data_IF_462389582415
#
_entry.id   IF_462389582415
#
_cell.length_a   1.000
_cell.length_b   1.000
_cell.length_c   1.000
_cell.angle_alpha   90.00
_cell.angle_beta   90.00
_cell.angle_gamma   90.00
#
_symmetry.space_group_name_H-M   'P 1'
#
loop_
_entity.id
_entity.type
_entity.pdbx_description
1 polymer ?
#
# COMPACT_ATOMS: atom_id res chain seq x y z
N UNK A 1 28.16 23.06 33.99
CA UNK A 1 26.80 22.81 32.57
C UNK A 1 27.17 21.54 31.38
N UNK A 2 27.16 20.73 31.40
CA UNK A 2 27.33 18.86 30.87
C UNK A 2 27.61 19.44 29.21
N UNK A 3 28.41 19.11 28.36
CA UNK A 3 28.40 19.13 27.19
C UNK A 3 27.19 18.83 26.03
N UNK A 4 26.49 17.89 27.01
CA UNK A 4 24.86 17.60 26.14
C UNK A 4 23.77 18.27 26.66
N UNK A 5 24.40 19.30 28.15
CA UNK A 5 22.95 20.47 28.33
C UNK A 5 23.45 22.02 26.95
N UNK A 6 25.11 22.00 26.98
CA UNK A 6 25.14 23.19 25.94
C UNK A 6 24.98 22.82 24.84
N UNK A 7 24.94 21.85 24.08
CA UNK A 7 24.45 21.05 22.95
C UNK A 7 22.91 21.19 22.65
N UNK A 8 22.06 20.94 23.80
CA UNK A 8 20.93 21.01 23.79
C UNK A 8 20.02 22.14 23.77
N UNK A 9 21.17 23.31 24.66
CA UNK A 9 20.71 24.74 25.04
C UNK A 9 21.53 25.37 23.44
N UNK A 10 22.40 24.97 22.55
CA UNK A 10 23.01 25.31 21.38
C UNK A 10 21.58 24.94 19.77
N UNK A 11 21.17 23.61 20.14
CA UNK A 11 20.12 23.37 19.27
C UNK A 11 18.95 24.39 19.45
N UNK A 12 18.39 24.49 20.78
CA UNK A 12 17.26 25.00 21.11
C UNK A 12 17.74 26.41 20.52
N UNK A 13 18.61 27.34 21.30
CA UNK A 13 18.86 27.95 20.64
C UNK A 13 19.18 28.59 19.32
N UNK A 14 19.45 27.50 18.57
CA UNK A 14 19.75 28.30 17.03
C UNK A 14 17.94 27.31 16.08
N UNK A 15 17.43 26.80 17.00
CA UNK A 15 15.74 26.98 16.56
C UNK A 15 15.18 27.67 17.49
N UNK A 16 15.47 28.70 18.18
CA UNK A 16 14.77 29.72 18.49
C UNK A 16 14.93 31.31 18.19
N UNK A 17 16.11 31.24 17.74
CA UNK A 17 16.68 32.60 17.22
C UNK A 17 16.61 32.96 15.71
N UNK A 18 15.67 32.20 14.82
CA UNK A 18 15.62 32.30 13.88
C UNK A 18 14.05 32.64 13.42
N UNK A 19 13.34 32.56 14.64
CA UNK A 19 11.71 32.74 14.69
C UNK A 19 10.95 34.34 14.44
N UNK A 20 12.14 35.14 14.33
CA UNK A 20 12.09 36.14 14.10
C UNK A 20 12.43 36.98 12.48
N UNK A 21 12.65 35.93 11.70
CA UNK A 21 13.16 36.34 10.41
C UNK A 21 12.26 34.90 9.42
N UNK A 22 11.02 34.38 10.18
CA UNK A 22 10.34 33.77 9.21
C UNK A 22 9.03 33.09 10.21
N UNK A 23 7.86 33.03 9.34
CA UNK A 23 6.96 32.58 10.00
C UNK A 23 6.90 31.17 10.60
N UNK A 24 6.39 30.37 11.71
CA UNK A 24 6.14 29.36 12.18
C UNK A 24 4.99 28.82 12.96
N UNK A 25 4.63 27.68 12.12
CA UNK A 25 3.55 27.16 12.73
C UNK A 25 3.96 25.83 13.25
N UNK A 26 3.11 25.20 14.15
CA UNK A 26 3.05 24.06 15.12
C UNK A 26 1.85 23.40 14.75
N UNK A 27 1.77 22.59 13.85
CA UNK A 27 0.18 21.75 14.26
C UNK A 27 0.70 20.24 15.40
N UNK A 28 -0.37 20.14 15.69
CA UNK A 28 -0.45 18.87 17.11
C UNK A 28 -0.35 17.51 16.38
N UNK A 29 -1.87 17.79 15.05
CA UNK A 29 -1.90 16.13 14.45
C UNK A 29 -3.02 17.21 13.49
N UNK A 30 -2.71 16.42 12.36
CA UNK A 30 -2.93 17.20 10.60
C UNK A 30 -3.52 15.60 9.57
N UNK A 31 -4.44 15.88 9.41
CA UNK A 31 -5.20 15.23 8.27
C UNK A 31 -4.62 15.40 7.05
N UNK A 32 -3.80 16.07 7.21
CA UNK A 32 -3.16 16.80 5.34
C UNK A 32 -1.61 16.56 5.64
N UNK A 33 -1.36 15.03 5.06
CA UNK A 33 -0.30 14.62 5.29
C UNK A 33 0.74 15.85 3.91
N UNK A 34 2.13 15.58 4.86
CA UNK A 34 3.36 16.49 3.48
C UNK A 34 3.79 15.67 2.52
N UNK A 35 3.48 14.32 2.58
CA UNK A 35 3.44 12.99 1.92
C UNK A 35 2.23 12.64 1.34
N UNK A 36 1.20 13.32 0.09
CA UNK A 36 0.43 12.41 -0.22
C UNK A 36 0.15 11.08 -0.25
N UNK A 37 -1.00 10.46 -0.20
CA UNK A 37 -0.83 9.09 -0.98
C UNK A 37 -1.32 9.23 -2.88
N UNK A 38 -1.02 8.12 -3.30
CA UNK A 38 -1.18 7.74 -4.75
C UNK A 38 -2.71 7.57 -4.83
N UNK A 39 -3.08 8.08 -5.78
CA UNK A 39 -5.00 8.13 -5.96
C UNK A 39 -4.89 6.69 -6.95
N UNK A 40 -3.65 6.01 -6.89
CA UNK A 40 -3.50 4.54 -8.56
C UNK A 40 -3.30 3.86 -7.26
N UNK A 41 -2.76 3.84 -5.99
CA UNK A 41 -2.76 2.73 -5.01
C UNK A 41 -3.88 2.02 -4.99
N UNK A 42 -3.79 0.66 -4.97
CA UNK A 42 -4.83 0.08 -4.83
C UNK A 42 -5.13 -0.46 -3.19
N UNK A 43 -4.15 0.46 -2.06
CA UNK A 43 -3.94 -0.67 -0.81
C UNK A 43 -3.84 0.98 0.15
N UNK A 44 -4.01 2.05 -0.85
CA UNK A 44 -3.86 3.60 0.03
C UNK A 44 -5.33 3.84 0.94
N UNK A 45 -4.43 4.43 1.94
CA UNK A 45 -5.33 4.43 3.18
C UNK A 45 -6.39 5.65 3.09
N UNK A 46 -7.56 5.44 2.40
CA UNK A 46 -8.71 6.26 2.67
C UNK A 46 -9.95 5.23 3.33
N UNK A 47 -10.83 6.37 3.83
CA UNK A 47 -12.44 5.71 3.79
C UNK A 47 -13.01 5.26 2.47
N UNK A 48 -13.44 4.57 2.03
CA UNK A 48 -14.03 4.63 0.71
C UNK A 48 -14.99 2.82 0.86
N UNK A 49 -15.93 2.95 -0.17
CA UNK A 49 -16.44 1.72 -0.34
C UNK A 49 -16.39 1.53 -2.01
N UNK A 50 -15.99 0.25 -2.56
CA UNK A 50 -16.39 -0.30 -3.62
C UNK A 50 -17.00 -1.03 -4.04
N UNK A 51 -18.10 -0.98 -5.32
CA UNK A 51 -18.26 -2.30 -5.78
C UNK A 51 -17.64 -2.43 -7.63
N UNK A 52 -17.16 -3.85 -7.38
CA UNK A 52 -16.46 -4.17 -8.68
C UNK A 52 -16.65 -5.27 -9.33
N UNK A 53 -16.42 -5.53 -10.72
CA UNK A 53 -16.48 -6.76 -11.78
C UNK A 53 -15.14 -7.06 -11.81
N UNK A 54 -14.64 -8.63 -11.63
CA UNK A 54 -13.48 -9.00 -11.93
C UNK A 54 -13.76 -10.00 -13.32
N UNK A 55 -13.14 -9.54 -14.46
CA UNK A 55 -12.88 -10.46 -15.82
C UNK A 55 -11.93 -10.95 -15.98
N UNK A 56 -11.20 -11.54 -15.27
CA UNK A 56 -9.82 -12.50 -14.93
C UNK A 56 -8.91 -12.40 -13.75
N UNK A 57 -8.76 -14.18 -13.54
CA UNK A 57 -7.94 -14.14 -11.87
C UNK A 57 -9.15 -13.69 -10.76
N UNK A 58 -10.09 -14.40 -10.78
CA UNK A 58 -10.88 -14.42 -9.52
C UNK A 58 -10.18 -15.70 -8.83
N UNK A 59 -9.98 -15.24 -7.35
CA UNK A 59 -9.57 -16.50 -6.69
C UNK A 59 -10.53 -17.65 -6.41
N UNK A 60 -9.95 -18.93 -7.18
CA UNK A 60 -10.90 -20.37 -7.15
C UNK A 60 -10.24 -21.18 -5.87
N UNK A 61 -9.72 -20.39 -4.79
CA UNK A 61 -9.16 -21.29 -3.85
C UNK A 61 -7.43 -20.70 -3.46
N UNK A 62 -7.35 -21.05 -2.23
CA UNK A 62 -6.04 -21.33 -1.91
C UNK A 62 -4.91 -22.57 -2.06
N UNK A 63 -3.66 -22.04 -2.38
CA UNK A 63 -2.85 -23.03 -3.08
C UNK A 63 -2.94 -23.96 -1.97
N UNK A 64 -3.03 -25.25 -2.09
CA UNK A 64 -2.29 -26.82 -1.47
C UNK A 64 -2.06 -27.29 -1.73
N UNK A 65 -0.61 -27.72 -1.02
CA UNK A 65 0.45 -28.49 -1.51
C UNK A 65 -0.31 -29.51 -2.25
N UNK A 66 0.17 -29.88 -3.44
CA UNK A 66 0.43 -31.34 -3.99
C UNK A 66 0.62 -32.60 -3.26
N UNK A 67 -0.43 -33.00 -3.02
CA UNK A 67 -0.20 -35.03 -2.45
C UNK A 67 -1.63 -35.10 -2.54
N UNK A 68 -2.52 -35.63 -3.65
CA UNK A 68 -3.61 -36.58 -3.44
C UNK A 68 -5.15 -35.59 -4.02
N UNK A 69 -5.60 -35.82 -4.93
CA UNK A 69 -7.01 -35.95 -5.53
C UNK A 69 -7.16 -34.89 -6.42
N UNK A 70 -8.46 -35.03 -7.17
CA UNK A 70 -8.27 -34.15 -8.85
C UNK A 70 -8.77 -32.95 -9.05
N UNK A 71 -8.45 -31.78 -9.51
CA UNK A 71 -8.96 -30.80 -9.38
C UNK A 71 -10.96 -30.51 -9.38
N UNK A 72 -11.03 -30.11 -8.90
CA UNK A 72 -13.07 -30.03 -8.64
C UNK A 72 -13.08 -28.69 -9.30
N UNK A 73 -13.54 -28.23 -10.43
CA UNK A 73 -14.44 -26.86 -10.99
C UNK A 73 -15.09 -26.66 -10.02
N UNK A 74 -14.82 -25.08 -9.25
CA UNK A 74 -15.68 -24.56 -8.05
C UNK A 74 -16.01 -23.21 -8.94
N UNK A 75 -16.98 -23.96 -9.63
CA UNK A 75 -17.74 -23.14 -10.40
C UNK A 75 -19.11 -22.21 -9.52
N UNK A 76 -18.79 -22.02 -8.39
CA UNK A 76 -20.01 -21.61 -7.50
C UNK A 76 -19.52 -19.59 -8.13
N UNK A 77 -18.21 -19.62 -8.06
CA UNK A 77 -17.75 -18.27 -7.86
C UNK A 77 -17.13 -17.44 -8.89
N UNK A 78 -17.07 -18.16 -10.32
CA UNK A 78 -17.43 -18.27 -11.83
C UNK A 78 -18.60 -17.67 -12.13
N UNK A 79 -19.78 -17.98 -11.03
CA UNK A 79 -21.06 -17.40 -12.36
C UNK A 79 -21.29 -15.36 -11.45
N UNK A 80 -20.81 -15.39 -10.89
CA UNK A 80 -20.60 -13.69 -10.45
C UNK A 80 -19.57 -13.40 -9.57
N UNK A 81 -18.54 -12.46 -11.07
CA UNK A 81 -17.53 -12.49 -10.43
C UNK A 81 -17.32 -10.81 -10.11
N UNK A 82 -18.28 -10.29 -9.10
CA UNK A 82 -18.29 -9.07 -8.46
C UNK A 82 -17.80 -9.37 -7.29
N UNK A 83 -17.11 -8.26 -6.75
CA UNK A 83 -16.69 -8.02 -5.15
C UNK A 83 -17.17 -6.88 -4.51
N UNK A 84 -17.46 -7.23 -3.63
CA UNK A 84 -17.29 -5.06 -2.68
C UNK A 84 -16.11 -5.10 -1.89
N UNK A 85 -15.52 -4.25 -2.39
CA UNK A 85 -14.48 -3.58 -1.38
C UNK A 85 -14.62 -2.42 -0.56
N UNK A 86 -14.01 -2.31 0.99
CA UNK A 86 -14.08 -1.16 1.59
C UNK A 86 -12.37 -1.07 1.89
N UNK A 87 -12.30 0.30 2.49
CA UNK A 87 -10.97 0.34 2.51
C UNK A 87 -11.28 1.50 4.03
N UNK A 88 -10.48 1.66 5.01
CA UNK A 88 -10.57 1.65 5.97
C UNK A 88 -9.24 2.69 6.42
N UNK A 89 -8.86 3.76 5.85
CA UNK A 89 -7.44 4.28 6.91
C UNK A 89 -7.72 5.81 6.47
N UNK A 90 -6.28 5.77 7.46
CA UNK A 90 -6.30 7.47 7.12
C UNK A 90 -4.70 7.89 7.24
N UNK A 91 -4.11 9.04 7.38
CA UNK A 91 -2.75 9.36 7.19
C UNK A 91 -2.89 10.95 8.25
N UNK A 92 -2.01 10.47 9.48
CA UNK A 92 -1.83 11.28 10.52
C UNK A 92 -0.54 11.61 10.65
N UNK A 93 -0.46 13.04 10.64
CA UNK A 93 1.08 13.99 10.84
C UNK A 93 0.99 14.53 11.95
N UNK A 94 1.99 13.96 12.62
CA UNK A 94 2.20 14.50 14.45
C UNK A 94 3.20 15.37 14.21
N UNK A 95 2.75 16.39 15.10
CA UNK A 95 3.88 17.74 15.45
C UNK A 95 4.68 18.11 13.81
N UNK A 96 3.50 18.92 12.44
CA UNK A 96 4.39 19.25 12.01
C UNK A 96 4.22 20.65 11.68
N UNK A 97 5.67 20.95 11.93
CA UNK A 97 6.38 22.44 11.75
C UNK A 97 6.52 22.80 10.21
N UNK A 98 5.82 23.89 10.33
CA UNK A 98 6.35 24.73 8.91
C UNK A 98 6.82 25.81 9.46
N UNK A 99 7.56 26.07 8.43
CA UNK A 99 8.43 27.09 8.22
C UNK A 99 8.37 28.05 6.78
N UNK A 100 7.77 29.20 6.80
CA UNK A 100 7.50 30.41 5.71
C UNK A 100 8.25 31.03 5.66
N UNK A 101 8.57 31.48 4.42
CA UNK A 101 9.63 32.47 4.46
C UNK A 101 9.28 33.80 3.86
N UNK A 102 9.45 35.15 3.42
CA UNK A 102 9.50 36.48 3.24
C UNK A 102 9.41 35.94 1.42
N UNK A 103 8.38 36.08 0.89
CA UNK A 103 8.08 36.12 -0.67
C UNK A 103 9.09 35.24 -1.43
N UNK A 104 10.50 34.83 -0.94
CA UNK A 104 11.62 33.98 -2.22
C UNK A 104 11.66 32.80 -1.80
N UNK A 105 11.29 32.11 -0.84
CA UNK A 105 11.46 30.72 -0.10
C UNK A 105 9.98 30.16 0.21
N UNK A 106 8.94 29.64 -0.74
CA UNK A 106 8.28 28.92 -0.43
C UNK A 106 8.64 27.88 0.64
N UNK A 107 6.92 27.63 1.37
CA UNK A 107 7.15 27.00 3.02
C UNK A 107 8.40 25.40 2.75
N UNK A 108 8.79 25.45 3.88
CA UNK A 108 9.67 24.10 3.91
C UNK A 108 8.90 23.58 5.38
N UNK A 109 8.68 22.17 5.26
CA UNK A 109 7.56 21.83 5.90
C UNK A 109 8.12 20.36 6.55
N UNK A 110 8.15 19.74 7.97
CA UNK A 110 8.32 18.18 8.06
C UNK A 110 7.40 17.78 9.31
N UNK A 111 7.13 16.53 9.44
CA UNK A 111 6.52 15.90 10.59
C UNK A 111 7.08 14.49 10.56
N UNK A 112 6.19 14.04 11.32
CA UNK A 112 6.50 12.40 11.61
C UNK A 112 4.77 12.15 11.01
N UNK A 113 4.84 10.90 10.57
CA UNK A 113 3.63 10.45 9.87
C UNK A 113 3.27 8.62 10.46
N UNK A 114 1.76 8.75 10.93
CA UNK A 114 1.54 7.41 10.96
C UNK A 114 0.11 7.39 9.63
N UNK A 115 0.72 6.21 9.02
CA UNK A 115 -0.57 5.88 7.79
C UNK A 115 -0.87 4.82 8.11
N UNK A 116 -2.59 4.54 8.24
CA UNK A 116 -2.57 2.84 8.77
C UNK A 116 -3.95 2.90 7.83
N UNK A 117 -4.08 1.72 7.45
CA UNK A 117 -5.20 1.25 6.20
C UNK A 117 -5.22 -0.33 6.67
N UNK A 118 -7.30 -0.58 6.83
CA UNK A 118 -7.43 -1.80 6.37
C UNK A 118 -8.26 -2.64 5.39
N UNK A 119 -7.90 -3.23 4.67
CA UNK A 119 -8.86 -3.33 3.10
C UNK A 119 -9.62 -4.52 3.56
N UNK A 120 -10.99 -4.50 3.47
CA UNK A 120 -12.07 -5.95 3.31
C UNK A 120 -12.40 -6.06 2.24
N UNK A 121 -12.31 -7.08 1.39
CA UNK A 121 -13.27 -8.06 0.61
C UNK A 121 -14.13 -9.20 0.52
N UNK A 122 -15.21 -8.37 0.29
CA UNK A 122 -16.72 -9.49 -0.24
C UNK A 122 -17.21 -9.56 -1.12
N UNK A 123 -17.41 -10.96 -0.95
CA UNK A 123 -17.93 -11.50 -2.73
C UNK A 123 -19.42 -10.66 -2.88
N UNK A 124 -19.18 -10.30 -3.82
CA UNK A 124 -20.29 -9.22 -4.79
C UNK A 124 -21.88 -8.98 -4.18
N UNK A 125 -22.47 -10.57 -3.54
CA UNK A 125 -23.62 -10.20 -3.05
C UNK A 125 -23.63 -9.90 -0.97
N UNK A 126 -22.20 -9.39 -1.06
CA UNK A 126 -22.05 -9.06 0.05
C UNK A 126 -22.72 -10.00 1.60
N UNK A 127 -22.44 -11.36 1.05
CA UNK A 127 -22.90 -12.23 1.38
C UNK A 127 -21.88 -13.20 3.06
N UNK A 128 -20.47 -13.24 1.63
CA UNK A 128 -19.43 -13.65 2.12
C UNK A 128 -17.99 -12.77 2.60
N UNK A 129 -17.00 -13.25 3.61
CA UNK A 129 -16.05 -12.22 3.11
C UNK A 129 -15.01 -13.22 2.59
N UNK A 130 -13.79 -12.71 1.59
CA UNK A 130 -13.26 -13.22 0.83
C UNK A 130 -11.93 -12.49 1.79
N UNK A 131 -11.69 -12.20 2.77
CA UNK A 131 -10.37 -11.47 3.42
C UNK A 131 -10.27 -10.05 3.75
N UNK A 132 -9.44 -9.99 4.49
CA UNK A 132 -9.02 -8.80 4.70
C UNK A 132 -7.30 -8.13 4.76
N UNK A 133 -6.48 -7.23 4.30
CA UNK A 133 -5.03 -7.17 4.75
C UNK A 133 -5.28 -5.44 5.83
N UNK A 134 -4.46 -5.59 6.34
CA UNK A 134 -3.86 -4.20 7.17
C UNK A 134 -2.51 -3.76 6.68
N UNK A 135 -2.32 -2.55 6.58
CA UNK A 135 -0.76 -2.03 6.35
C UNK A 135 -0.86 -0.91 7.39
N UNK A 136 0.31 -0.62 7.95
CA UNK A 136 0.87 0.48 8.44
C UNK A 136 1.78 0.94 8.00
N UNK A 137 2.33 2.32 7.98
CA UNK A 137 3.57 3.07 7.86
C UNK A 137 3.71 4.52 9.29
N UNK A 138 4.89 3.94 9.88
CA UNK A 138 5.44 5.45 10.64
C UNK A 138 6.41 5.52 10.70
N UNK A 139 6.83 7.00 10.30
CA UNK A 139 7.73 7.54 9.44
C UNK A 139 7.91 8.93 9.68
N UNK A 140 9.05 9.84 9.21
CA UNK A 140 8.79 11.61 8.93
C UNK A 140 8.84 11.89 7.68
N UNK A 141 7.95 12.66 7.20
CA UNK A 141 7.62 13.45 5.99
C UNK A 141 8.03 14.79 6.21
N UNK A 142 8.34 15.07 4.83
CA UNK A 142 8.80 16.37 4.29
C UNK A 142 8.25 16.96 3.27
N UNK A 143 8.23 18.24 3.39
CA UNK A 143 7.56 19.23 1.73
C UNK A 143 8.24 20.72 1.56
N UNK A 144 9.00 20.53 0.70
CA UNK A 144 9.75 21.26 0.00
C UNK A 144 8.94 22.28 -0.65
N UNK A 145 9.17 23.78 -0.84
CA UNK A 145 8.28 24.75 -1.71
C UNK A 145 6.70 23.83 -2.15
N UNK A 146 6.30 23.83 -1.08
CA UNK A 146 5.37 22.88 -2.15
C UNK A 146 5.12 22.38 -3.37
N UNK A 147 6.46 21.84 -4.22
CA UNK A 147 6.64 21.47 -4.93
C UNK A 147 7.33 20.07 -4.76
N UNK A 148 7.77 19.23 -3.46
CA UNK A 148 8.88 18.70 -3.52
C UNK A 148 8.56 17.76 -2.14
N UNK A 149 8.07 16.78 -2.53
CA UNK A 149 7.65 15.60 -0.96
C UNK A 149 8.71 14.55 -0.45
N UNK A 150 9.14 14.31 0.39
CA UNK A 150 9.81 12.89 0.73
C UNK A 150 8.83 12.22 1.86
N UNK A 151 8.54 11.21 1.92
CA UNK A 151 9.11 10.19 3.48
C UNK A 151 9.77 9.05 3.55
N UNK A 152 10.23 8.60 4.90
CA UNK A 152 10.92 7.45 4.87
C UNK A 152 10.59 7.09 6.50
N UNK A 153 10.67 5.63 6.28
CA UNK A 153 10.00 4.89 7.67
C UNK A 153 9.84 3.64 7.54
N UNK A 154 9.09 2.70 8.65
CA UNK A 154 8.76 2.05 8.28
C UNK A 154 8.07 1.63 8.14
N UNK A 155 7.36 0.32 7.18
CA UNK A 155 6.18 -0.38 6.85
C UNK A 155 5.81 -1.52 7.44
N UNK A 156 4.61 -2.08 7.68
CA UNK A 156 4.39 -3.41 7.63
C UNK A 156 2.94 -3.75 7.29
N UNK A 157 3.08 -4.78 6.63
CA UNK A 157 1.28 -5.11 6.41
C UNK A 157 1.07 -6.92 6.81
N UNK A 158 0.26 -6.75 7.12
CA UNK A 158 -0.82 -8.15 7.43
C UNK A 158 -1.89 -8.57 7.11
N UNK A 159 -2.21 -10.04 6.60
CA UNK A 159 -2.82 -10.37 5.59
C UNK A 159 -3.79 -11.39 6.41
N UNK A 160 -4.99 -11.60 6.26
CA UNK A 160 -5.65 -12.47 6.63
C UNK A 160 -6.64 -13.12 5.55
N UNK A 161 -7.09 -14.25 5.64
CA UNK A 161 -8.12 -15.36 4.80
C UNK A 161 -9.61 -14.77 5.89
N UNK A 162 -10.42 -15.04 4.91
CA UNK A 162 -11.94 -14.59 5.64
C UNK A 162 -12.83 -16.19 5.16
N UNK A 163 -14.13 -15.92 5.55
CA UNK A 163 -14.91 -17.08 5.95
C UNK A 163 -15.15 -17.54 4.36
N UNK A 164 -15.60 -16.78 3.54
CA UNK A 164 -15.75 -17.12 2.07
C UNK A 164 -14.61 -17.85 1.74
N UNK A 165 -13.18 -17.95 1.70
CA UNK A 165 -12.25 -18.82 1.08
C UNK A 165 -12.06 -20.10 2.30
N UNK A 166 -12.59 -20.32 3.42
CA UNK A 166 -12.58 -21.26 4.25
C UNK A 166 -13.92 -22.46 3.24
N UNK A 167 -14.65 -21.72 3.01
CA UNK A 167 -15.89 -22.52 2.58
C UNK A 167 -15.84 -23.22 1.39
N UNK A 168 -15.22 -22.74 0.09
CA UNK A 168 -14.87 -23.71 -1.21
C UNK A 168 -13.71 -24.28 -0.58
N UNK A 169 -12.90 -24.68 0.47
CA UNK A 169 -12.16 -25.65 0.60
C UNK A 169 -13.03 -26.84 0.82
N UNK A 170 -13.97 -26.14 1.66
CA UNK A 170 -14.53 -27.47 2.07
C UNK A 170 -15.70 -28.01 0.92
N UNK A 171 -15.81 -27.83 0.20
CA UNK A 171 -16.62 -27.75 -1.09
C UNK A 171 -15.87 -29.48 -2.48
N UNK A 172 -14.81 -28.86 -2.37
CA UNK A 172 -13.80 -29.61 -2.97
C UNK A 172 -13.40 -30.85 -2.75
N UNK A 173 -14.30 -31.39 -1.51
CA UNK A 173 -13.71 -32.49 -0.87
C UNK A 173 -12.84 -33.11 -0.33
N UNK A 174 -13.34 -33.03 1.15
CA UNK A 174 -12.60 -33.69 2.62
C UNK A 174 -11.58 -33.01 2.94
N UNK A 175 -11.87 -32.02 3.61
CA UNK A 175 -10.46 -30.85 4.10
C UNK A 175 -9.41 -31.89 4.51
N UNK A 176 -8.52 -32.09 3.66
CA UNK A 176 -7.42 -32.78 4.37
C UNK A 176 -6.65 -32.38 5.54
N UNK A 177 -6.31 -33.12 7.00
CA UNK A 177 -5.90 -32.92 8.01
C UNK A 177 -4.95 -31.96 8.19
N UNK A 178 -3.84 -31.55 7.42
CA UNK A 178 -3.03 -30.45 6.83
C UNK A 178 -3.46 -29.64 6.53
N UNK A 179 -4.28 -28.38 6.25
CA UNK A 179 -4.67 -26.99 6.09
C UNK A 179 -3.27 -26.32 7.05
N UNK A 180 -2.20 -25.84 6.48
CA UNK A 180 -1.29 -24.80 7.00
C UNK A 180 -2.12 -24.06 6.96
N UNK A 181 -2.84 -23.65 8.05
CA UNK A 181 -3.10 -22.11 8.76
C UNK A 181 -2.07 -20.93 8.56
N UNK A 182 -1.17 -21.34 8.56
CA UNK A 182 0.31 -20.07 8.59
C UNK A 182 0.52 -20.06 6.86
N UNK A 183 -0.15 -20.81 6.26
CA UNK A 183 0.05 -20.05 4.68
C UNK A 183 -0.41 -18.89 4.51
N UNK A 184 0.90 -18.14 4.23
CA UNK A 184 0.38 -16.50 4.73
C UNK A 184 1.27 -15.94 3.50
N UNK A 185 1.01 -15.07 2.81
CA UNK A 185 1.73 -13.97 2.34
C UNK A 185 1.89 -12.99 3.37
N UNK A 186 3.35 -13.12 4.24
CA UNK A 186 3.46 -12.44 5.24
C UNK A 186 5.11 -11.24 4.86
N UNK A 187 4.94 -10.38 4.18
CA UNK A 187 5.58 -9.07 3.88
C UNK A 187 5.63 -8.43 5.47
N UNK A 188 5.94 -8.89 6.53
CA UNK A 188 5.73 -8.26 7.63
C UNK A 188 6.09 -6.31 7.99
N UNK A 189 7.19 -6.81 7.70
CA UNK A 189 8.27 -5.67 8.18
C UNK A 189 9.42 -4.85 6.69
N UNK A 190 9.04 -3.92 6.46
CA UNK A 190 10.13 -2.96 5.45
C UNK A 190 10.20 -1.71 5.83
N UNK A 191 11.17 -1.17 5.34
CA UNK A 191 11.75 0.45 4.70
C UNK A 191 11.20 0.80 3.61
N UNK A 192 10.13 2.37 3.83
CA UNK A 192 10.07 2.63 2.66
C UNK A 192 10.98 3.89 2.52
N UNK A 193 11.27 4.68 0.93
CA UNK A 193 11.32 5.70 1.13
C UNK A 193 10.72 6.08 -0.68
N UNK A 194 9.69 7.01 -0.36
CA UNK A 194 9.43 7.78 -1.43
C UNK A 194 9.38 9.45 -1.63
N UNK A 195 9.34 9.55 -2.94
CA UNK A 195 9.76 11.10 -3.77
C UNK A 195 8.51 11.61 -4.29
N UNK A 196 7.93 12.41 -4.43
CA UNK A 196 6.83 13.12 -4.88
C UNK A 196 6.97 14.33 -5.54
N UNK A 197 6.84 14.74 -6.82
CA UNK A 197 7.52 15.53 -7.34
C UNK A 197 6.13 17.05 -8.37
N UNK A 198 5.01 18.00 -7.86
CA UNK A 198 4.60 18.61 -8.54
C UNK A 198 5.27 19.81 -9.30
N UNK A 199 5.67 19.43 -10.56
CA UNK A 199 6.30 19.96 -11.18
C UNK A 199 5.17 21.58 -11.42
N UNK A 200 4.25 21.38 -11.44
CA UNK A 200 2.89 22.66 -11.71
C UNK A 200 1.92 22.04 -10.98
N UNK A 201 1.03 23.06 -10.76
CA UNK A 201 -0.13 23.19 -9.66
C UNK A 201 -0.89 21.46 -10.41
N UNK A 202 -0.90 21.15 -11.57
CA UNK A 202 -2.07 20.37 -11.87
C UNK A 202 -1.67 18.88 -12.49
N UNK A 203 -0.42 18.56 -12.25
CA UNK A 203 0.74 17.54 -12.56
C UNK A 203 1.60 16.89 -11.01
N UNK A 204 1.43 15.95 -10.86
CA UNK A 204 2.23 15.16 -9.72
C UNK A 204 2.58 13.84 -10.30
N UNK A 205 4.27 13.54 -10.08
CA UNK A 205 5.07 12.48 -10.53
C UNK A 205 5.78 11.68 -9.25
N UNK A 206 5.67 10.62 -8.95
CA UNK A 206 6.22 9.97 -7.87
C UNK A 206 6.91 8.50 -7.75
N UNK A 207 7.32 8.52 -7.02
CA UNK A 207 8.31 6.82 -7.02
C UNK A 207 8.34 6.74 -5.43
N UNK A 208 8.32 5.46 -5.24
CA UNK A 208 8.64 5.11 -4.30
C UNK A 208 9.06 3.38 -4.17
N UNK A 209 10.52 3.65 -3.25
CA UNK A 209 10.71 1.71 -3.37
C UNK A 209 10.54 1.50 -1.72
N UNK A 210 9.87 0.13 -1.52
CA UNK A 210 10.03 -0.96 -0.26
C UNK A 210 10.77 -1.96 -0.53
N UNK A 211 11.79 -1.98 0.56
CA UNK A 211 12.59 -2.96 0.68
C UNK A 211 12.69 -3.80 2.27
N UNK A 212 12.34 -5.19 1.71
CA UNK A 212 12.58 -5.93 3.49
C UNK A 212 13.94 -5.47 3.89
N UNK A 213 14.31 -5.31 5.78
CA UNK A 213 15.56 -5.04 5.97
C UNK A 213 16.19 -6.32 6.50
N UNK A 214 17.49 -6.39 6.64
CA UNK A 214 17.92 -7.72 5.80
C UNK A 214 18.09 -7.60 8.07
N UNK A 215 17.40 -9.05 8.38
CA UNK A 215 16.92 -9.31 9.13
C UNK A 215 15.70 -9.12 9.86
N UNK A 216 14.77 -8.58 9.09
CA UNK A 216 13.23 -8.89 9.44
C UNK A 216 13.21 -10.30 9.45
N UNK A 217 12.35 -10.84 10.36
CA UNK A 217 11.93 -12.45 11.00
C UNK A 217 11.18 -12.94 9.96
N UNK A 218 10.40 -11.78 8.60
CA UNK A 218 9.64 -12.33 7.92
C UNK A 218 9.61 -11.73 6.34
N UNK A 219 10.83 -12.60 5.46
CA UNK A 219 10.36 -12.73 4.71
C UNK A 219 8.90 -13.34 4.24
N UNK A 220 8.22 -12.97 3.44
CA UNK A 220 6.81 -13.62 3.13
C UNK A 220 6.63 -14.83 3.65
N UNK A 221 6.05 -15.54 4.17
CA UNK A 221 6.39 -16.69 4.23
C UNK A 221 6.52 -18.44 3.93
N UNK A 222 5.59 -18.20 2.56
CA UNK A 222 6.94 -18.97 1.85
C UNK A 222 8.10 -18.97 1.73
N UNK A 223 9.01 -17.82 1.57
CA UNK A 223 10.50 -17.66 1.61
C UNK A 223 10.73 -17.55 3.19
N UNK A 224 10.41 -17.69 3.91
CA UNK A 224 10.94 -18.34 5.69
C UNK A 224 11.26 -19.01 6.07
N UNK A 225 12.74 -19.59 6.05
CA UNK A 225 12.83 -20.71 6.13
C UNK A 225 12.46 -21.80 7.86
N UNK A 226 11.96 -20.73 9.00
CA UNK A 226 12.48 -21.24 10.23
C UNK A 226 11.29 -21.48 11.13
N UNK A 227 10.15 -21.51 10.82
CA UNK A 227 8.86 -21.98 11.72
C UNK A 227 8.46 -22.91 11.72
N UNK A 228 8.93 -23.89 10.62
CA UNK A 228 8.65 -25.28 10.76
C UNK A 228 10.08 -26.24 10.45
N UNK A 229 10.32 -27.47 11.29
CA UNK A 229 11.22 -28.20 10.59
C UNK A 229 11.26 -28.70 8.93
N UNK A 230 11.70 -28.53 8.05
CA UNK A 230 11.36 -29.26 6.52
C UNK A 230 11.27 -28.36 5.48
N UNK A 231 10.40 -27.58 5.61
CA UNK A 231 10.14 -26.27 4.73
C UNK A 231 10.70 -25.32 3.83
N UNK A 232 11.77 -25.14 3.34
CA UNK A 232 12.83 -24.15 2.91
C UNK A 232 12.54 -24.05 1.32
N UNK A 233 11.90 -22.66 1.07
CA UNK A 233 12.35 -22.22 0.00
C UNK A 233 13.87 -22.83 -0.08
N UNK A 234 14.40 -22.99 -1.76
CA UNK A 234 15.15 -23.99 -1.60
C UNK A 234 16.70 -23.22 -1.43
N UNK A 235 17.90 -23.85 -1.04
CA UNK A 235 19.23 -23.52 -1.02
C UNK A 235 19.79 -22.15 -2.20
N UNK A 236 18.98 -22.12 -2.81
CA UNK A 236 19.07 -21.10 -4.25
C UNK A 236 18.82 -19.53 -4.05
N UNK A 237 18.60 -19.17 -3.14
CA UNK A 237 17.99 -17.61 -3.40
C UNK A 237 19.16 -16.70 -2.82
N UNK A 238 19.47 -16.11 -3.86
CA UNK A 238 20.65 -15.06 -3.53
C UNK A 238 20.66 -14.21 -2.21
N UNK A 239 21.60 -13.92 -1.43
CA UNK A 239 21.68 -13.12 -0.66
C UNK A 239 21.28 -11.23 -1.21
N UNK A 240 21.52 -11.35 -2.77
CA UNK A 240 21.05 -9.91 -3.05
C UNK A 240 18.91 -9.71 -3.38
N UNK A 241 18.73 -10.92 -3.14
CA UNK A 241 17.34 -11.14 -3.21
C UNK A 241 16.96 -9.92 -2.27
N UNK A 242 15.78 -8.72 -2.51
CA UNK A 242 15.45 -8.11 -1.21
C UNK A 242 14.01 -8.15 -0.87
N UNK A 243 13.56 -8.81 -2.06
CA UNK A 243 11.87 -8.58 -2.34
C UNK A 243 11.68 -7.23 -2.45
N UNK A 244 11.97 -6.34 -3.28
CA UNK A 244 11.88 -4.89 -3.57
C UNK A 244 10.14 -4.50 -4.46
N UNK A 245 9.65 -3.66 -3.43
CA UNK A 245 8.69 -3.21 -4.64
C UNK A 245 8.86 -1.80 -5.39
N UNK A 246 8.72 -1.41 -6.54
CA UNK A 246 9.12 0.08 -6.92
C UNK A 246 7.75 0.23 -7.61
N UNK A 247 7.10 1.64 -6.35
CA UNK A 247 5.60 1.97 -6.82
C UNK A 247 6.14 3.24 -7.86
N UNK A 248 5.76 3.63 -9.09
CA UNK A 248 5.92 4.90 -9.36
C UNK A 248 4.58 5.51 -10.11
N UNK A 249 4.30 6.57 -10.41
CA UNK A 249 3.08 6.73 -11.25
C UNK A 249 2.90 8.42 -11.65
N UNK A 250 1.88 9.22 -12.20
CA UNK A 250 1.68 10.14 -12.68
C UNK A 250 0.45 10.60 -12.50
N UNK A 251 -0.11 11.86 -11.82
CA UNK A 251 -1.14 12.64 -11.77
C UNK A 251 -1.63 14.03 -12.09
N UNK A 252 -2.71 13.63 -12.47
CA UNK A 252 -3.35 14.13 -13.35
C UNK A 252 -4.73 15.08 -12.65
N UNK A 253 -4.31 16.52 -12.21
CA UNK A 253 -5.96 17.16 -11.51
C UNK A 253 -6.40 18.43 -12.23
N UNK A 254 -7.69 18.36 -12.27
CA UNK A 254 -8.47 19.51 -13.14
C UNK A 254 -9.85 19.35 -13.35
N UNK A 255 -10.62 20.78 -13.20
CA UNK A 255 -10.98 20.80 -13.26
C UNK A 255 -12.52 21.04 -14.04
N UNK A 256 -13.25 19.76 -14.49
CA UNK A 256 -13.34 19.61 -15.71
C UNK A 256 -15.04 19.89 -15.81
N UNK A 257 -15.50 19.71 -14.14
CA UNK A 257 -17.00 19.80 -14.12
C UNK A 257 -16.72 21.12 -12.90
N UNK A 258 -17.11 22.31 -13.52
CA UNK A 258 -16.57 23.58 -12.96
C UNK A 258 -18.00 23.72 -11.49
N UNK A 259 -19.30 22.91 -11.71
CA UNK A 259 -20.35 22.82 -10.60
C UNK A 259 -19.79 22.11 -9.56
N UNK A 260 -19.15 20.76 -10.09
CA UNK A 260 -18.01 19.90 -8.98
C UNK A 260 -16.60 20.57 -8.52
N UNK A 261 -16.24 20.00 -7.24
CA UNK A 261 -14.92 19.73 -7.48
C UNK A 261 -13.58 19.39 -8.56
N UNK A 262 -12.42 19.14 -7.94
CA UNK A 262 -11.50 18.36 -9.27
C UNK A 262 -12.10 17.26 -9.81
N UNK A 263 -11.06 17.07 -10.75
CA UNK A 263 -11.16 15.74 -11.22
C UNK A 263 -9.83 15.50 -11.22
N UNK A 264 -9.25 13.80 -10.85
CA UNK A 264 -7.93 13.32 -10.89
C UNK A 264 -8.22 12.79 -11.67
N UNK A 265 -7.03 11.96 -12.39
CA UNK A 265 -6.72 11.17 -13.15
C UNK A 265 -5.26 10.33 -12.57
N UNK A 266 -5.65 9.25 -12.17
CA UNK A 266 -3.98 8.74 -11.93
C UNK A 266 -3.73 7.62 -12.68
N UNK A 267 -2.22 7.22 -12.95
CA UNK A 267 -1.78 5.90 -13.44
C UNK A 267 -0.68 5.68 -12.48
N UNK A 268 -0.64 4.77 -11.68
CA UNK A 268 0.42 3.65 -10.86
C UNK A 268 0.51 2.53 -11.62
N UNK A 269 1.87 2.58 -10.98
CA UNK A 269 2.52 1.02 -11.77
C UNK A 269 3.60 0.65 -10.34
N UNK A 270 3.13 -0.62 -10.17
CA UNK A 270 3.86 -1.62 -8.88
C UNK A 270 4.58 -2.50 -9.87
N UNK A 271 6.15 -2.44 -9.76
CA UNK A 271 7.09 -3.60 -9.75
C UNK A 271 7.24 -4.35 -8.41
N UNK A 272 7.45 -5.79 -9.09
CA UNK A 272 7.24 -6.37 -7.75
C UNK A 272 8.97 -7.53 -7.76
N UNK A 273 10.20 -7.86 -7.57
CA UNK A 273 11.10 -8.34 -7.59
C UNK A 273 10.38 -9.54 -7.37
N UNK A 274 9.25 -9.92 -6.30
CA UNK A 274 8.54 -11.34 -6.15
C UNK A 274 8.45 -12.07 -7.74
N UNK A 275 8.68 -11.56 -8.70
CA UNK A 275 8.38 -11.70 -10.00
C UNK A 275 9.35 -12.82 -10.83
N UNK A 276 10.18 -12.91 -9.85
CA UNK A 276 11.38 -13.98 -10.15
C UNK A 276 11.42 -15.46 -9.09
N UNK A 277 10.60 -15.52 -8.17
CA UNK A 277 10.08 -16.66 -7.73
C UNK A 277 8.79 -16.83 -8.64
N UNK A 278 9.71 -18.78 -9.08
CA UNK A 278 8.13 -19.51 -9.72
C UNK A 278 7.94 -20.03 -8.31
N UNK A 279 6.70 -20.24 -8.63
CA UNK A 279 5.50 -20.40 -7.89
C UNK A 279 4.30 -21.09 -8.24
N UNK A 280 3.88 -20.28 -9.28
CA UNK A 280 2.58 -20.95 -9.58
C UNK A 280 3.00 -22.59 -10.17
N UNK A 281 2.07 -23.26 -9.85
CA UNK A 281 1.81 -24.94 -10.36
C UNK A 281 2.54 -25.11 -11.89
N UNK A 282 1.57 -24.72 -12.62
CA UNK A 282 2.49 -24.94 -13.86
C UNK A 282 3.36 -24.46 -14.66
N UNK A 283 4.36 -23.11 -14.03
CA UNK A 283 5.99 -23.29 -14.26
C UNK A 283 6.30 -23.94 -12.98
N UNK A 284 6.31 -24.33 -12.25
CA UNK A 284 6.67 -25.86 -11.62
C UNK A 284 6.76 -26.73 -11.97
N UNK A 285 5.67 -27.45 -12.54
CA UNK A 285 5.59 -28.77 -13.52
C UNK A 285 6.57 -28.53 -14.78
N UNK A 286 6.63 -27.17 -15.31
CA UNK A 286 7.38 -26.80 -16.75
C UNK A 286 8.71 -26.93 -16.28
N UNK A 287 9.11 -26.45 -15.01
CA UNK A 287 10.75 -26.52 -14.36
C UNK A 287 10.96 -27.89 -13.85
N UNK A 288 10.04 -28.88 -13.93
CA UNK A 288 10.23 -30.08 -13.22
C UNK A 288 10.57 -30.01 -11.56
N UNK A 289 10.28 -29.07 -11.25
CA UNK A 289 9.75 -28.79 -9.49
C UNK A 289 8.62 -28.82 -8.90
N UNK A 290 8.92 -29.58 -7.61
CA UNK A 290 7.60 -29.34 -7.14
C UNK A 290 7.74 -28.43 -5.70
N UNK A 291 8.45 -27.53 -5.67
CA UNK A 291 8.71 -26.57 -4.66
C UNK A 291 8.74 -25.03 -5.60
N UNK A 292 8.82 -23.69 -5.08
CA UNK A 292 8.82 -22.78 -5.42
C UNK A 292 10.70 -22.82 -5.43
N UNK A 293 11.52 -21.80 -6.51
CA UNK A 293 12.67 -21.18 -6.59
C UNK A 293 12.89 -20.13 -6.83
N UNK A 294 14.02 -19.75 -6.95
CA UNK A 294 14.41 -18.49 -7.60
C UNK A 294 14.88 -18.68 -8.69
N UNK A 295 14.35 -17.79 -9.45
CA UNK A 295 15.26 -17.57 -10.87
C UNK A 295 15.58 -16.50 -11.40
N UNK A 296 16.60 -15.66 -11.79
CA UNK A 296 17.32 -14.65 -11.79
C UNK A 296 16.93 -14.28 -12.88
N UNK A 297 16.78 -14.74 -14.12
CA UNK A 297 16.15 -14.68 -15.39
C UNK A 297 14.63 -14.40 -16.02
N UNK A 298 13.70 -14.46 -15.02
CA UNK A 298 12.57 -14.15 -14.53
C UNK A 298 12.42 -12.68 -14.40
N UNK A 299 11.59 -11.95 -15.11
CA UNK A 299 11.39 -10.36 -14.95
C UNK A 299 10.31 -10.06 -13.90
N UNK A 300 10.59 -8.98 -13.44
CA UNK A 300 10.03 -8.13 -12.38
C UNK A 300 8.19 -8.55 -12.99
N UNK A 301 7.39 -8.91 -11.51
CA UNK A 301 6.27 -8.86 -11.89
C UNK A 301 6.04 -7.38 -12.06
N UNK A 302 5.03 -6.86 -13.01
CA UNK A 302 4.58 -5.80 -13.01
C UNK A 302 2.89 -5.66 -12.62
N UNK A 303 2.07 -4.44 -11.85
CA UNK A 303 0.82 -4.30 -11.67
C UNK A 303 0.51 -2.82 -12.48
N UNK A 304 -0.74 -2.34 -12.48
CA UNK A 304 -0.94 -1.36 -13.69
C UNK A 304 -2.53 -0.92 -12.99
N UNK A 305 -2.47 0.11 -12.82
CA UNK A 305 -3.20 0.82 -11.87
C UNK A 305 -4.20 2.09 -12.39
N UNK A 306 -5.12 2.39 -12.76
CA UNK A 306 -6.00 3.73 -13.69
C UNK A 306 -7.10 3.95 -12.52
N UNK A 307 -7.16 5.13 -12.33
CA UNK A 307 -7.89 5.47 -11.17
C UNK A 307 -8.65 6.89 -11.97
N UNK A 308 -10.13 7.16 -11.95
CA UNK A 308 -10.17 8.22 -12.20
C UNK A 308 -11.34 8.68 -11.03
N UNK A 309 -11.10 9.84 -10.22
CA UNK A 309 -11.70 10.52 -9.28
C UNK A 309 -12.55 11.90 -10.00
N UNK A 310 -13.99 12.07 -9.11
CA UNK A 310 -14.57 13.12 -9.29
C UNK A 310 -14.80 13.94 -7.74
N UNK A 311 -14.05 14.87 -7.18
CA UNK A 311 -15.13 15.33 -6.21
C UNK A 311 -16.82 16.28 -6.12
N UNK A 312 -17.65 15.59 -5.48
CA UNK A 312 -18.64 16.06 -5.78
C UNK A 312 -18.77 16.98 -4.81
N UNK A 313 -18.29 16.83 -3.52
CA UNK A 313 -18.36 18.33 -2.53
C UNK A 313 -17.22 18.04 -1.58
N UNK A 314 -16.80 18.89 -0.84
CA UNK A 314 -15.56 18.81 0.10
C UNK A 314 -15.26 17.51 1.30
N UNK A 315 -16.09 16.76 0.94
CA UNK A 315 -16.43 15.72 2.09
C UNK A 315 -16.66 14.17 0.95
N UNK A 316 -17.20 13.98 -0.53
CA UNK A 316 -17.55 12.80 -1.33
C UNK A 316 -16.85 12.77 -2.51
N UNK A 317 -15.81 12.24 -2.64
CA UNK A 317 -15.74 11.78 -4.25
C UNK A 317 -16.02 10.58 -4.79
N UNK A 318 -16.38 10.49 -6.36
CA UNK A 318 -16.82 8.95 -6.63
C UNK A 318 -15.57 8.34 -7.82
N UNK A 319 -14.63 7.48 -7.35
CA UNK A 319 -13.87 6.92 -7.79
C UNK A 319 -14.10 6.10 -9.24
N UNK A 320 -13.72 5.69 -9.98
CA UNK A 320 -13.41 4.43 -11.25
C UNK A 320 -11.84 4.02 -11.28
N UNK A 321 -11.95 2.53 -10.63
CA UNK A 321 -10.39 2.14 -10.94
C UNK A 321 -10.24 1.02 -12.18
N UNK A 322 -9.72 1.04 -12.66
CA UNK A 322 -8.84 -0.72 -13.43
C UNK A 322 -7.60 -0.74 -12.91
N UNK A 323 -8.00 -2.20 -12.75
CA UNK A 323 -6.42 -2.92 -12.34
C UNK A 323 -5.92 -3.93 -13.02
N UNK A 324 -4.81 -4.15 -13.53
CA UNK A 324 -4.40 -5.22 -13.82
C UNK A 324 -2.81 -5.77 -13.02
N UNK A 325 -2.89 -7.17 -12.30
CA UNK A 325 -2.01 -7.00 -11.56
C UNK A 325 -2.33 -8.06 -10.61
N UNK A 326 -2.14 -8.24 -9.41
CA UNK A 326 -2.49 -8.92 -8.18
C UNK A 326 -3.64 -9.01 -7.98
N UNK A 327 -4.49 -9.91 -7.42
CA UNK A 327 -5.73 -9.75 -6.71
C UNK A 327 -5.78 -8.73 -5.24
N UNK A 328 -6.99 -8.11 -5.40
CA UNK A 328 -7.02 -7.13 -4.45
C UNK A 328 -6.15 -7.32 -2.89
N UNK A 329 -6.19 -8.30 -2.74
CA UNK A 329 -5.63 -8.94 -1.18
C UNK A 329 -4.75 -9.80 -1.67
N UNK A 330 -3.46 -8.99 -0.48
CA UNK A 330 -2.47 -9.50 -0.68
C UNK A 330 -1.78 -11.08 -0.19
N UNK A 331 -3.19 -11.71 0.69
CA UNK A 331 -3.26 -13.20 0.29
C UNK A 331 -3.18 -14.10 -0.61
N UNK A 332 -3.60 -13.18 -1.51
CA UNK A 332 -3.79 -13.87 -3.10
C UNK A 332 -2.85 -13.19 -4.07
N UNK A 333 -1.52 -12.82 -3.36
CA UNK A 333 -0.22 -12.46 -4.59
C UNK A 333 0.01 -13.42 -5.45
N UNK A 334 -0.47 -14.65 -5.65
CA UNK A 334 -0.07 -15.72 -7.14
C UNK A 334 -1.31 -15.28 -7.79
N UNK A 335 -2.36 -15.04 -7.16
CA UNK A 335 -3.29 -14.71 -8.40
C UNK A 335 -3.28 -13.61 -9.20
N UNK A 336 -3.19 -13.56 -10.92
CA UNK A 336 -3.25 -12.67 -11.35
C UNK A 336 -4.89 -12.09 -11.97
N UNK A 337 -5.10 -11.23 -11.41
CA UNK A 337 -6.01 -10.54 -11.66
C UNK A 337 -6.56 -9.45 -12.52
N UNK A 338 -7.89 -8.81 -13.35
CA UNK A 338 -8.30 -7.79 -14.30
C UNK A 338 -9.43 -7.42 -13.43
N UNK A 339 -9.55 -6.45 -13.16
CA UNK A 339 -11.20 -5.63 -12.73
C UNK A 339 -10.98 -4.38 -12.62
N UNK A 340 -12.67 -3.79 -12.70
CA UNK A 340 -13.13 -2.89 -12.57
C UNK A 340 -14.07 -2.02 -11.20
N UNK A 341 -13.27 -1.38 -10.84
CA UNK A 341 -14.30 -1.32 -9.29
C UNK A 341 -15.27 0.62 -9.57
N UNK A 342 -16.04 0.76 -8.95
CA UNK A 342 -16.53 1.74 -9.36
C UNK A 342 -16.79 2.09 -7.16
N UNK A 343 -17.03 3.32 -7.02
CA UNK A 343 -17.12 3.20 -5.59
C UNK A 343 -17.19 4.99 -5.36
N UNK A 344 -17.52 5.35 -3.94
CA UNK A 344 -17.40 6.62 -3.00
C UNK A 344 -15.96 6.33 -2.02
N UNK A 345 -15.38 7.57 -1.91
CA UNK A 345 -14.47 8.17 -1.04
C UNK A 345 -14.97 9.13 -0.41
N UNK A 346 -14.85 9.18 1.09
CA UNK A 346 -15.04 10.03 2.10
C UNK A 346 -13.50 10.92 2.14
N UNK A 347 -13.53 12.04 2.09
CA UNK A 347 -12.23 12.93 2.15
C UNK A 347 -12.56 13.92 3.52
N UNK A 348 -11.68 13.93 4.44
CA UNK A 348 -11.38 14.09 5.83
C UNK A 348 -10.83 14.98 5.45
N UNK A 349 -10.69 16.24 5.90
CA UNK A 349 -9.89 17.41 6.18
C UNK A 349 -10.04 18.06 8.09
N UNK A 350 -8.77 18.42 8.33
CA UNK A 350 -8.51 18.71 9.62
C UNK A 350 -7.23 18.55 10.30
N UNK A 351 -7.21 19.52 11.06
CA UNK A 351 -6.03 20.28 11.38
C UNK A 351 -5.89 20.89 13.00
N UNK A 352 -5.34 20.47 13.72
CA UNK A 352 -5.17 20.82 15.33
C UNK A 352 -4.20 21.64 15.19
N UNK A 353 -4.02 23.13 15.40
CA UNK A 353 -2.46 23.91 15.49
C UNK A 353 -2.41 24.05 16.84
N UNK A 354 -1.20 24.55 17.08
CA UNK A 354 -0.26 24.86 18.39
C UNK A 354 -0.38 26.40 18.61
N UNK A 355 0.03 26.33 17.53
CA UNK A 355 1.32 27.67 17.43
C UNK A 355 1.10 27.96 16.09
N UNK A 356 0.98 29.47 16.01
CA UNK A 356 0.74 30.33 14.07
C UNK A 356 1.04 31.16 14.59
N UNK A 357 2.94 31.51 14.11
CA UNK A 357 3.45 33.46 14.75
C UNK A 357 3.09 34.29 13.60
N UNK A 358 2.32 33.71 12.71
CA UNK A 358 1.63 34.80 11.71
C UNK A 358 -0.02 35.70 11.91
N UNK A 359 -0.49 34.72 13.36
CA UNK A 359 -1.45 35.09 13.69
C UNK A 359 -1.20 35.97 15.16
N UNK A 360 -0.39 35.84 15.39
CA UNK A 360 -0.19 36.66 16.96
C UNK A 360 0.72 38.12 16.53
#
# INVERSE_FOLDING_TARGET
MTRKTFLILAIMACILFPLSAFDYRLDLISLTPLYEEYDADNHRASLDFQYGAIYQGYPEGFYQNDNYFPFVDSDVLRIRPFVATYHMGETLSLLKNTFTFDHWLSPIAFDFAFQGSLTGVLEGEVADTIGYDGEYFFGMTMSIADVLSFRFGGSHYCSHYGDGSYKVIATGGGVPSNFDEWFKYLRMDSMIFGLSLQPVDFVRVYAEIDFATKNTSVLPYYFEPEWGPGNSIADDVPSSYGARIVNFGIEFEYPIFKSLGMTRIAYGCAAYEEGKIVYRHEDLAAAGRTKPFYDPNRPWEFEHTINISQEINDLVSFDITWHYGRFMLNSYFDTKSQYVTIGARLDFDGTVTLYDSARD
#
